data_IF_287222525662
#
_entry.id   IF_287222525662
#
_cell.length_a   1.000
_cell.length_b   1.000
_cell.length_c   1.000
_cell.angle_alpha   90.00
_cell.angle_beta   90.00
_cell.angle_gamma   90.00
#
_symmetry.space_group_name_H-M   'P 1'
#
loop_
_entity.id
_entity.type
_entity.pdbx_description
1 polymer ?
#
# COMPACT_ATOMS: atom_id res chain seq x y z
N UNK A 1 -22.40 -22.54 -42.87
CA UNK A 1 -21.45 -22.45 -43.37
C UNK A 1 -20.07 -21.29 -43.55
N UNK A 2 -19.80 -20.86 -42.80
CA UNK A 2 -18.80 -21.28 -41.57
C UNK A 2 -18.21 -20.43 -40.33
N UNK A 3 -18.36 -20.84 -39.36
CA UNK A 3 -17.58 -20.41 -38.35
C UNK A 3 -16.19 -20.11 -38.84
N UNK A 4 -15.64 -18.82 -38.63
CA UNK A 4 -14.73 -18.53 -38.77
C UNK A 4 -13.94 -18.93 -37.09
N UNK A 5 -13.10 -19.82 -36.47
CA UNK A 5 -12.44 -19.95 -35.76
C UNK A 5 -11.77 -18.54 -35.37
N UNK A 6 -11.73 -18.06 -34.23
CA UNK A 6 -10.77 -17.39 -34.14
C UNK A 6 -8.80 -17.52 -34.31
N UNK A 7 -8.37 -16.97 -34.62
CA UNK A 7 -6.76 -17.59 -34.28
C UNK A 7 -6.73 -17.34 -33.06
N UNK A 8 -6.62 -18.25 -32.25
CA UNK A 8 -6.02 -17.66 -30.74
C UNK A 8 -4.46 -17.91 -30.33
N UNK A 9 -3.63 -17.77 -31.41
CA UNK A 9 -2.90 -17.51 -30.92
C UNK A 9 -1.99 -16.16 -31.88
N UNK A 10 -2.75 -15.67 -32.07
CA UNK A 10 -2.56 -13.69 -32.02
C UNK A 10 -3.48 -13.25 -31.20
N UNK A 11 -4.64 -13.64 -30.42
CA UNK A 11 -4.61 -12.90 -29.43
C UNK A 11 -3.73 -12.98 -28.14
N UNK A 12 -3.17 -14.44 -28.20
CA UNK A 12 -2.60 -14.53 -26.90
C UNK A 12 -1.09 -13.51 -27.30
N UNK A 13 -0.74 -13.22 -28.44
CA UNK A 13 0.67 -12.65 -28.49
C UNK A 13 0.44 -11.30 -27.97
N UNK A 14 -1.09 -10.38 -28.53
CA UNK A 14 -1.59 -9.59 -28.17
C UNK A 14 -1.72 -9.40 -26.24
N UNK A 15 -2.23 -10.57 -25.63
CA UNK A 15 -2.06 -10.52 -24.29
C UNK A 15 -0.87 -11.11 -23.85
N UNK A 16 -0.19 -11.37 -25.24
CA UNK A 16 1.33 -11.32 -23.60
C UNK A 16 1.84 -10.18 -23.92
N UNK A 17 1.71 -9.20 -24.80
CA UNK A 17 1.81 -7.86 -25.49
C UNK A 17 1.25 -6.87 -24.45
N UNK A 18 0.12 -7.66 -23.56
CA UNK A 18 -0.24 -6.33 -21.74
C UNK A 18 0.26 -5.53 -21.94
N UNK A 19 -0.34 -4.45 -22.22
CA UNK A 19 0.37 -3.20 -22.64
C UNK A 19 1.28 -2.74 -21.56
N UNK A 20 2.41 -2.74 -21.92
CA UNK A 20 3.46 -2.65 -21.53
C UNK A 20 2.87 -0.93 -20.70
N UNK A 21 2.48 -0.06 -19.25
CA UNK A 21 1.50 0.57 -19.27
C UNK A 21 2.26 1.98 -19.74
N UNK A 22 1.19 2.34 -20.61
CA UNK A 22 1.44 3.51 -21.29
C UNK A 22 0.66 4.69 -20.56
N UNK A 23 1.32 5.70 -20.26
CA UNK A 23 0.76 7.21 -19.26
C UNK A 23 0.02 7.40 -20.05
N UNK A 24 -1.18 7.41 -20.07
CA UNK A 24 -2.18 8.77 -21.00
C UNK A 24 -1.61 9.68 -20.59
N UNK A 25 -1.84 9.84 -22.25
CA UNK A 25 -0.51 11.63 -22.53
C UNK A 25 -1.50 13.06 -21.77
N UNK A 26 -2.83 12.42 -20.93
CA UNK A 26 -3.31 13.32 -20.15
C UNK A 26 -3.38 12.35 -18.91
N UNK A 27 -2.99 11.86 -18.35
CA UNK A 27 -3.29 11.14 -17.29
C UNK A 27 -2.08 11.28 -16.14
N UNK A 28 -1.33 12.14 -16.47
CA UNK A 28 -0.20 11.91 -14.97
C UNK A 28 -0.70 13.48 -14.58
N UNK A 29 -1.74 14.29 -14.56
CA UNK A 29 -2.04 15.80 -13.87
C UNK A 29 -2.28 15.54 -12.66
N UNK A 30 -2.27 14.20 -11.98
CA UNK A 30 -2.46 14.04 -9.88
C UNK A 30 -2.19 13.08 -9.75
N UNK A 31 -0.74 12.21 -9.69
CA UNK A 31 -0.43 11.52 -8.40
C UNK A 31 -0.09 11.99 -7.24
N UNK A 32 -0.61 11.36 -6.07
CA UNK A 32 -0.44 11.91 -5.13
C UNK A 32 1.10 11.66 -4.45
N UNK A 33 1.38 12.57 -3.51
CA UNK A 33 3.18 12.41 -3.50
C UNK A 33 3.32 11.95 -2.00
N UNK A 34 2.11 11.43 -0.94
CA UNK A 34 2.13 10.76 -0.14
C UNK A 34 0.33 9.38 -0.25
N UNK A 35 0.86 8.49 -0.24
CA UNK A 35 -0.25 8.12 0.90
C UNK A 35 0.02 7.53 2.35
N UNK A 36 -0.89 7.84 3.23
CA UNK A 36 -1.38 7.26 4.40
C UNK A 36 -2.26 6.14 4.41
N UNK A 37 -1.88 5.02 4.76
CA UNK A 37 -2.60 4.02 4.84
C UNK A 37 -2.67 3.39 6.65
N UNK A 38 -4.21 3.27 6.83
CA UNK A 38 -4.75 3.18 8.12
C UNK A 38 -5.08 1.73 7.77
N UNK A 39 -5.26 0.63 9.07
CA UNK A 39 -6.15 -0.44 9.13
C UNK A 39 -6.30 -0.42 10.10
N UNK A 40 -7.52 -1.34 10.36
CA UNK A 40 -8.19 -1.85 11.51
C UNK A 40 -8.25 -3.31 11.58
N UNK A 41 -8.24 -3.75 12.62
CA UNK A 41 -8.59 -5.39 12.47
C UNK A 41 -7.79 -6.08 11.60
N UNK A 42 -6.58 -6.20 11.53
CA UNK A 42 -5.73 -6.57 10.72
C UNK A 42 -4.71 -7.59 11.33
N UNK A 43 -3.95 -8.83 10.29
CA UNK A 43 -3.37 -9.59 10.75
C UNK A 43 -2.37 -8.81 11.99
N UNK A 44 -1.56 -9.72 13.31
CA UNK A 44 -0.82 -9.23 13.97
C UNK A 44 0.34 -10.17 13.80
N UNK A 45 0.04 -11.13 13.27
CA UNK A 45 1.13 -12.31 13.15
C UNK A 45 2.48 -11.47 11.94
N UNK A 46 3.68 -11.57 11.97
CA UNK A 46 4.56 -10.79 11.31
C UNK A 46 4.87 -11.53 10.11
N UNK A 47 4.60 -12.58 9.30
CA UNK A 47 4.21 -13.00 8.49
C UNK A 47 3.14 -12.10 7.40
N UNK A 48 2.25 -12.34 8.16
CA UNK A 48 0.91 -11.69 6.94
C UNK A 48 0.80 -10.14 7.00
N UNK A 49 1.37 -9.86 8.30
CA UNK A 49 2.28 -8.35 7.76
C UNK A 49 2.93 -7.78 7.21
N UNK A 50 4.01 -8.62 6.98
CA UNK A 50 5.23 -8.76 6.05
C UNK A 50 4.32 -8.68 4.56
N UNK A 51 3.26 -9.61 3.92
CA UNK A 51 2.72 -9.90 3.07
C UNK A 51 1.89 -8.66 2.90
N UNK A 52 1.22 -8.32 3.79
CA UNK A 52 0.59 -6.94 3.71
C UNK A 52 1.36 -5.69 3.17
N UNK A 53 2.34 -5.69 3.55
CA UNK A 53 3.56 -4.68 2.92
C UNK A 53 4.00 -4.96 1.60
N UNK A 54 4.55 -6.20 1.46
CA UNK A 54 4.48 -6.57 0.07
C UNK A 54 3.16 -6.21 -1.00
N UNK A 55 2.09 -6.55 -0.36
CA UNK A 55 1.35 -6.28 -1.73
C UNK A 55 1.02 -5.10 -1.31
N UNK A 56 0.86 -3.64 -0.65
CA UNK A 56 0.95 -2.64 -0.68
C UNK A 56 2.11 -2.38 -1.22
N UNK A 57 3.24 -2.28 -1.71
CA UNK A 57 4.37 -1.87 -2.20
C UNK A 57 4.38 -2.23 -3.71
N UNK A 58 3.74 -3.67 -4.30
CA UNK A 58 3.16 -3.90 -5.21
C UNK A 58 1.99 -3.63 -5.63
N UNK A 59 1.35 -2.86 -5.23
CA UNK A 59 0.08 -2.00 -5.56
C UNK A 59 0.25 -0.69 -6.04
N UNK A 60 1.14 0.04 -5.01
CA UNK A 60 1.60 1.34 -5.53
C UNK A 60 3.07 1.22 -6.56
N UNK A 61 3.84 0.37 -6.77
CA UNK A 61 4.74 0.47 -7.76
C UNK A 61 6.11 0.62 -7.27
N UNK A 62 7.24 0.72 -8.07
CA UNK A 62 8.33 1.21 -7.18
C UNK A 62 8.76 2.88 -7.48
N UNK A 63 7.69 3.51 -7.91
CA UNK A 63 8.03 5.01 -7.95
C UNK A 63 7.15 5.07 -5.95
N UNK A 64 6.97 4.50 -5.51
CA UNK A 64 6.83 4.67 -4.00
C UNK A 64 7.77 3.74 -3.10
N UNK A 65 7.82 4.30 -1.87
CA UNK A 65 8.85 4.12 -0.72
C UNK A 65 7.89 3.94 0.53
N UNK A 66 8.20 3.26 1.39
CA UNK A 66 7.71 2.70 2.74
C UNK A 66 8.44 3.76 3.37
N UNK A 67 7.98 5.00 3.96
CA UNK A 67 8.53 6.14 4.83
C UNK A 67 8.08 5.51 6.38
N UNK A 68 7.26 4.95 6.67
CA UNK A 68 6.93 4.66 8.14
C UNK A 68 6.13 3.57 8.22
N UNK A 69 6.18 2.71 8.83
CA UNK A 69 5.20 1.97 9.37
C UNK A 69 4.84 1.82 10.97
N UNK A 70 3.70 2.11 11.51
CA UNK A 70 3.62 1.66 13.10
C UNK A 70 2.53 1.02 13.34
N UNK A 71 2.43 0.17 14.36
CA UNK A 71 1.05 -0.55 15.08
C UNK A 71 0.51 -0.22 16.53
N UNK A 72 -0.67 -0.75 16.46
CA UNK A 72 -1.11 -1.33 18.08
C UNK A 72 -2.06 -2.14 18.14
N UNK A 73 -1.49 -3.36 18.34
CA UNK A 73 -2.21 -4.29 18.42
C UNK A 73 -2.84 -4.72 16.45
N UNK A 74 -3.87 -5.00 16.70
CA UNK A 74 -4.66 -5.10 15.27
C UNK A 74 -4.63 -3.51 14.74
N UNK A 75 -4.08 -2.47 14.48
CA UNK A 75 -4.25 -1.13 14.13
C UNK A 75 -2.64 -1.06 13.31
N UNK A 76 -2.78 -0.75 11.92
CA UNK A 76 -1.45 -0.15 11.62
C UNK A 76 -1.43 0.62 10.73
N UNK A 77 -0.72 1.60 10.57
CA UNK A 77 -0.62 3.07 10.05
C UNK A 77 0.76 2.62 8.95
N UNK A 78 0.76 3.43 7.79
CA UNK A 78 1.72 3.38 7.52
C UNK A 78 1.78 4.97 6.24
N UNK A 79 2.86 4.91 5.94
CA UNK A 79 3.45 5.84 5.34
C UNK A 79 4.20 5.92 4.04
N UNK A 80 3.76 6.00 2.52
CA UNK A 80 4.37 5.81 1.24
C UNK A 80 4.45 7.42 0.80
N UNK A 81 5.93 7.31 0.28
CA UNK A 81 6.24 8.91 -0.34
C UNK A 81 6.99 8.44 -1.88
N UNK A 82 6.52 9.13 -3.26
CA UNK A 82 7.49 9.67 -4.35
C UNK A 82 8.89 9.32 -4.18
N UNK A 83 9.45 8.39 -4.44
CA UNK A 83 11.09 8.28 -4.12
C UNK A 83 11.83 9.33 -4.20
N UNK A 84 11.20 10.16 -5.20
CA UNK A 84 12.16 11.36 -5.57
C UNK A 84 11.96 12.69 -4.64
N UNK A 85 10.76 12.80 -3.56
CA UNK A 85 10.12 13.30 -2.12
C UNK A 85 11.05 12.72 -0.92
N UNK A 86 11.88 11.62 -0.98
CA UNK A 86 12.18 10.90 0.29
C UNK A 86 13.31 11.84 0.92
N UNK A 87 14.22 12.83 -0.05
CA UNK A 87 15.28 13.80 0.86
C UNK A 87 14.51 15.09 1.17
N UNK A 88 13.17 15.00 1.15
CA UNK A 88 12.91 16.02 1.55
C UNK A 88 12.10 16.13 3.08
N UNK A 89 12.16 14.48 3.35
CA UNK A 89 11.26 14.40 4.54
C UNK A 89 11.92 14.82 5.98
N UNK A 90 11.72 15.07 7.14
CA UNK A 90 12.59 15.43 8.34
C UNK A 90 12.12 13.70 8.94
N UNK A 91 12.69 13.59 10.13
CA UNK A 91 12.14 12.47 10.98
C UNK A 91 10.58 12.24 11.14
N UNK A 92 10.08 11.38 10.64
CA UNK A 92 8.93 11.02 10.92
C UNK A 92 8.22 9.85 12.35
N UNK A 93 7.63 11.16 13.16
CA UNK A 93 7.29 10.33 14.05
C UNK A 93 5.87 9.91 14.32
N UNK A 94 5.85 9.11 14.59
CA UNK A 94 4.69 7.95 14.62
C UNK A 94 4.07 7.18 15.83
N UNK A 95 2.94 7.94 16.83
CA UNK A 95 2.57 7.51 18.32
C UNK A 95 1.88 7.14 18.17
N UNK A 96 1.83 5.29 19.02
CA UNK A 96 1.03 4.57 18.99
C UNK A 96 0.18 4.83 20.24
N UNK A 97 -0.92 4.93 20.28
CA UNK A 97 -1.95 5.49 21.79
C UNK A 97 -3.00 4.22 21.64
N UNK A 98 -2.72 3.37 22.99
CA UNK A 98 -3.85 2.91 23.68
C UNK A 98 -5.18 3.50 24.04
N UNK A 99 -6.52 3.34 23.82
CA UNK A 99 -7.87 3.93 24.45
C UNK A 99 -7.94 2.98 25.92
N UNK A 100 -7.75 1.64 25.82
CA UNK A 100 -8.72 0.71 26.51
C UNK A 100 -7.27 0.75 28.29
N UNK A 101 -8.11 1.02 29.72
CA UNK A 101 -6.98 0.64 30.61
C UNK A 101 -6.83 -0.22 30.17
N UNK A 102 -5.51 -0.65 31.13
CA UNK A 102 -4.44 -1.98 30.82
C UNK A 102 -5.09 -2.85 31.71
N UNK A 103 -5.85 -3.04 32.53
CA UNK A 103 -6.66 -4.44 33.19
C UNK A 103 -7.48 -5.01 31.94
N UNK A 104 -8.01 -4.05 31.11
CA UNK A 104 -8.87 -4.62 29.66
C UNK A 104 -8.22 -4.88 28.51
N UNK A 105 -6.80 -4.55 28.69
CA UNK A 105 -6.20 -4.58 27.32
C UNK A 105 -5.78 -6.02 26.88
N UNK A 106 -6.11 -7.31 27.51
CA UNK A 106 -5.70 -8.46 27.16
C UNK A 106 -6.05 -8.64 25.20
N UNK A 107 -6.70 -7.19 24.58
CA UNK A 107 -6.73 -7.68 22.93
C UNK A 107 -6.51 -5.68 22.73
N UNK A 108 -5.22 -6.22 22.57
CA UNK A 108 -5.10 -4.29 21.79
C UNK A 108 -6.03 -4.34 20.32
N UNK A 109 -6.95 -3.60 20.56
CA UNK A 109 -8.21 -3.69 19.36
C UNK A 109 -8.79 -2.51 18.90
N UNK A 110 -7.97 -1.35 20.13
CA UNK A 110 -8.92 0.05 20.35
C UNK A 110 -7.67 1.05 20.72
N UNK A 111 -7.46 2.28 19.42
CA UNK A 111 -6.40 2.82 19.82
C UNK A 111 -6.36 3.64 18.76
N UNK A 112 -5.29 5.01 18.81
CA UNK A 112 -4.97 5.74 17.81
C UNK A 112 -3.43 5.41 17.47
N UNK A 113 -2.88 6.22 16.20
CA UNK A 113 -1.86 6.22 15.53
C UNK A 113 -1.29 7.78 15.22
N UNK A 114 -0.89 8.57 15.80
CA UNK A 114 -0.83 10.24 15.58
C UNK A 114 0.68 10.00 14.65
N UNK A 115 0.75 10.78 13.42
CA UNK A 115 1.85 11.04 13.05
C UNK A 115 2.36 12.53 12.64
N UNK A 116 3.06 12.77 13.52
CA UNK A 116 4.39 14.09 13.19
C UNK A 116 4.87 14.33 12.71
N UNK A 117 5.79 15.49 12.19
CA UNK A 117 7.32 15.79 11.65
C UNK A 117 7.70 16.72 12.47
#
# INVERSE_FOLDING_TARGET
>A
MGSKTPNDHQSLQELLHLKSYQPSQYGQQNLPELYVIGLQEAPTNESSVYQLKVGIQTGLGPNYVLLKWSSVGVLHCSVWIRRELLWSCTSVQMVPIHTRPVAANRIRTKGAIAIGA
#
